data_IF_048635913156
#
_entry.id   IF_048635913156
#
_cell.length_a   1.000
_cell.length_b   1.000
_cell.length_c   1.000
_cell.angle_alpha   90.00
_cell.angle_beta   90.00
_cell.angle_gamma   90.00
#
_symmetry.space_group_name_H-M   'P 1'
#
loop_
_entity.id
_entity.type
_entity.pdbx_description
1 polymer ?
#
# COMPACT_ATOMS: atom_id res chain seq x y z
N UNK A 1 -9.05 5.20 -5.82
CA UNK A 1 -10.06 4.92 -4.49
C UNK A 1 -10.15 3.83 -3.95
N UNK A 2 -11.11 3.96 -3.27
CA UNK A 2 -12.16 2.80 -2.42
C UNK A 2 -13.37 3.29 -2.17
N UNK A 3 -14.08 2.07 -1.33
CA UNK A 3 -15.67 2.64 -0.87
C UNK A 3 -15.37 1.28 0.14
N UNK A 4 -16.01 2.10 1.02
CA UNK A 4 -16.19 1.85 2.75
C UNK A 4 -17.59 0.40 2.32
N UNK A 5 -17.53 0.10 3.34
CA UNK A 5 -18.75 -0.79 3.60
C UNK A 5 -20.42 -0.39 3.69
N UNK A 6 -20.14 1.08 4.38
CA UNK A 6 -21.36 2.14 4.27
C UNK A 6 -21.35 2.79 3.05
N UNK A 7 -20.75 2.92 2.30
CA UNK A 7 -20.96 3.20 0.86
C UNK A 7 -19.68 4.33 1.09
N UNK A 8 -19.17 4.99 1.83
CA UNK A 8 -18.47 5.93 2.00
C UNK A 8 -17.08 5.79 0.76
N UNK A 9 -16.86 7.02 0.04
CA UNK A 9 -16.04 7.01 -0.96
C UNK A 9 -14.83 7.48 -0.16
N UNK A 10 -13.47 6.83 -0.58
CA UNK A 10 -12.07 7.50 0.28
C UNK A 10 -11.19 7.57 -0.91
N UNK A 11 -10.50 8.38 -1.32
CA UNK A 11 -9.37 8.98 -2.17
C UNK A 11 -8.01 8.09 -1.25
N UNK A 12 -7.66 7.25 -1.90
CA UNK A 12 -6.40 6.93 -1.56
C UNK A 12 -5.18 7.68 -2.52
N UNK A 13 -4.23 8.12 -1.69
CA UNK A 13 -2.80 8.80 -2.53
C UNK A 13 -2.18 7.79 -1.81
N UNK A 14 -0.86 7.02 -3.18
CA UNK A 14 -0.58 6.18 -2.39
C UNK A 14 1.10 6.66 -3.04
N UNK A 15 2.37 7.02 -2.79
CA UNK A 15 3.43 6.61 -3.07
C UNK A 15 4.27 6.18 -2.48
N UNK A 16 4.84 5.39 -3.51
CA UNK A 16 5.99 4.09 -2.74
C UNK A 16 7.09 4.23 -3.26
N UNK A 17 7.95 3.62 -2.73
CA UNK A 17 9.12 2.76 -3.68
C UNK A 17 9.61 1.41 -3.30
N UNK A 18 9.90 0.76 -4.51
CA UNK A 18 9.95 -0.74 -4.93
C UNK A 18 11.27 -1.01 -5.32
N UNK A 19 12.22 -1.67 -4.71
CA UNK A 19 13.70 -1.99 -5.46
C UNK A 19 14.13 -3.38 -4.68
N UNK A 20 14.84 -4.24 -5.27
CA UNK A 20 16.08 -4.79 -4.56
C UNK A 20 17.16 -5.61 -5.77
N UNK A 21 17.52 -6.79 -5.16
CA UNK A 21 18.82 -7.13 -6.38
C UNK A 21 17.73 -7.14 -7.39
N UNK A 22 18.61 -7.22 -9.00
CA UNK A 22 18.17 -7.24 -10.52
C UNK A 22 17.45 -8.92 -10.43
N UNK A 23 18.21 -9.79 -10.12
CA UNK A 23 17.74 -10.74 -10.15
C UNK A 23 16.34 -11.51 -9.43
N UNK A 24 16.17 -11.01 -8.32
CA UNK A 24 14.67 -10.54 -7.41
C UNK A 24 13.83 -9.64 -8.40
N UNK A 25 14.57 -8.89 -8.46
CA UNK A 25 12.81 -8.00 -9.60
C UNK A 25 12.66 -8.74 -10.62
N UNK A 26 13.38 -9.43 -11.20
CA UNK A 26 13.47 -10.18 -12.88
C UNK A 26 12.89 -11.30 -12.04
N UNK A 27 12.72 -12.20 -11.11
CA UNK A 27 11.86 -13.04 -10.68
C UNK A 27 10.46 -12.60 -10.51
N UNK A 28 10.35 -11.54 -9.97
CA UNK A 28 8.92 -10.89 -9.57
C UNK A 28 8.79 -10.46 -11.13
N UNK A 29 8.94 -9.90 -11.78
CA UNK A 29 8.40 -9.82 -13.38
C UNK A 29 7.73 -11.12 -13.59
N UNK A 30 8.67 -12.43 -13.65
CA UNK A 30 8.42 -13.95 -14.69
C UNK A 30 7.15 -14.19 -13.39
N UNK A 31 6.55 -13.34 -12.32
CA UNK A 31 5.90 -14.01 -11.56
C UNK A 31 6.13 -14.91 -10.51
N UNK A 32 7.38 -15.30 -10.17
CA UNK A 32 8.08 -16.30 -9.68
C UNK A 32 8.06 -15.41 -8.18
N UNK A 33 7.55 -17.25 -7.38
CA UNK A 33 7.85 -16.67 -5.66
C UNK A 33 9.20 -16.27 -5.40
N UNK A 34 9.48 -14.60 -4.84
CA UNK A 34 10.57 -14.15 -4.43
C UNK A 34 10.66 -14.26 -2.72
N UNK A 35 11.50 -14.16 -1.79
CA UNK A 35 11.55 -13.83 -0.48
C UNK A 35 11.47 -12.71 -0.60
N UNK A 36 9.76 -12.13 0.30
CA UNK A 36 9.75 -10.54 0.37
C UNK A 36 10.47 -9.59 0.94
N UNK A 37 11.30 -10.60 2.18
CA UNK A 37 12.44 -9.73 2.64
C UNK A 37 13.62 -9.37 1.72
N UNK A 38 13.62 -9.36 0.42
CA UNK A 38 14.79 -8.96 0.05
C UNK A 38 14.25 -7.19 -1.04
N UNK A 39 13.36 -7.36 -0.89
CA UNK A 39 12.75 -6.48 -2.01
C UNK A 39 12.18 -4.96 -1.03
N UNK A 40 12.72 -4.05 -1.09
CA UNK A 40 12.36 -2.55 -0.08
C UNK A 40 11.44 -2.41 -0.87
N UNK A 41 9.98 -2.09 -0.01
CA UNK A 41 8.70 -1.86 -0.55
C UNK A 41 7.83 -1.11 0.43
N UNK A 42 8.27 0.13 0.28
CA UNK A 42 7.76 0.91 1.33
C UNK A 42 6.31 2.00 0.59
N UNK A 43 5.53 2.99 1.44
CA UNK A 43 4.68 3.89 0.61
C UNK A 43 4.34 4.61 1.20
N UNK A 44 4.43 5.58 1.72
CA UNK A 44 3.75 6.97 1.96
C UNK A 44 2.36 7.02 1.46
N UNK A 45 0.70 6.88 2.17
CA UNK A 45 -0.37 6.75 2.20
C UNK A 45 -0.93 7.93 2.79
N UNK A 46 -2.09 8.64 2.34
CA UNK A 46 -3.01 9.45 2.81
C UNK A 46 -4.71 9.73 2.36
N UNK A 47 -5.65 9.65 3.27
CA UNK A 47 -6.80 9.52 2.82
C UNK A 47 -6.88 10.67 2.43
N UNK A 48 -8.51 10.81 1.84
CA UNK A 48 -9.35 12.12 1.85
C UNK A 48 -10.66 11.89 1.63
N UNK A 49 -11.60 12.12 2.70
CA UNK A 49 -12.97 11.71 2.46
C UNK A 49 -13.81 12.89 2.45
N UNK A 50 -14.88 12.99 2.27
CA UNK A 50 -16.01 13.74 2.64
C UNK A 50 -16.85 13.02 3.68
N UNK A 51 -17.11 12.00 4.50
CA UNK A 51 -17.56 11.10 4.84
C UNK A 51 -17.61 11.35 6.44
N UNK A 52 -18.39 12.32 6.79
CA UNK A 52 -18.37 12.57 8.44
C UNK A 52 -17.60 11.23 9.11
N UNK A 53 -18.04 9.85 8.92
CA UNK A 53 -17.76 8.91 9.69
C UNK A 53 -16.75 8.11 9.66
N UNK A 54 -15.94 8.63 8.40
CA UNK A 54 -14.56 8.14 8.26
C UNK A 54 -13.62 9.56 8.61
N UNK A 55 -13.65 10.55 9.13
CA UNK A 55 -13.21 11.42 9.18
C UNK A 55 -11.56 11.74 9.84
N UNK A 56 -11.69 10.81 10.34
CA UNK A 56 -10.10 10.52 10.77
C UNK A 56 -9.09 9.71 10.55
N UNK A 57 -9.44 9.74 9.12
CA UNK A 57 -8.84 9.12 8.17
C UNK A 57 -7.62 10.81 7.59
N UNK A 58 -8.78 11.38 7.31
CA UNK A 58 -8.39 13.14 6.72
C UNK A 58 -7.21 13.41 7.78
N UNK A 59 -6.97 13.57 9.12
CA UNK A 59 -6.32 13.47 9.94
C UNK A 59 -4.88 12.81 10.09
N UNK A 60 -5.14 11.34 9.66
CA UNK A 60 -3.81 10.55 10.22
C UNK A 60 -2.68 10.66 8.76
N UNK A 61 -1.98 10.09 8.42
CA UNK A 61 -0.68 9.80 8.50
C UNK A 61 -0.64 8.27 8.26
N UNK A 62 -0.11 7.47 7.09
CA UNK A 62 -0.29 5.67 7.40
C UNK A 62 1.30 5.86 6.41
N UNK A 63 2.29 4.89 7.38
CA UNK A 63 3.17 4.21 6.09
C UNK A 63 2.94 2.67 6.08
N UNK A 64 3.11 2.40 5.08
CA UNK A 64 2.75 1.11 4.28
C UNK A 64 3.80 -0.22 3.87
N UNK A 65 4.29 -1.27 4.79
CA UNK A 65 5.07 -2.11 4.21
C UNK A 65 4.20 -3.24 3.07
N UNK A 66 5.26 -3.09 1.70
CA UNK A 66 3.89 -3.75 0.46
C UNK A 66 4.93 -4.95 0.23
N UNK A 67 4.16 -6.25 0.28
CA UNK A 67 4.39 -7.09 -0.56
C UNK A 67 4.03 -7.72 -2.08
N UNK A 68 4.70 -7.68 -2.97
CA UNK A 68 4.01 -8.37 -4.11
C UNK A 68 3.59 -9.97 -4.20
N UNK A 69 2.62 -9.75 -4.49
CA UNK A 69 1.97 -11.78 -4.97
C UNK A 69 1.78 -11.56 -6.55
N UNK A 70 1.64 -12.92 -6.61
CA UNK A 70 1.30 -13.18 -8.52
C UNK A 70 0.37 -12.29 -8.89
N UNK A 71 -1.28 -12.16 -8.12
CA UNK A 71 -2.00 -11.31 -8.69
C UNK A 71 -2.58 -9.97 -7.90
N UNK A 72 -1.90 -9.76 -6.76
CA UNK A 72 -2.39 -8.60 -6.07
C UNK A 72 -0.96 -8.14 -5.28
N UNK A 73 -1.05 -6.63 -4.85
CA UNK A 73 0.03 -6.33 -3.54
C UNK A 73 -1.06 -6.42 -2.20
N UNK A 74 0.19 -6.89 -1.41
CA UNK A 74 -0.53 -6.23 -0.09
C UNK A 74 0.06 -5.52 0.53
N UNK A 75 -0.82 -4.43 0.87
CA UNK A 75 -0.03 -3.17 1.98
C UNK A 75 -0.71 -3.20 3.15
N UNK A 76 0.39 -3.66 3.89
CA UNK A 76 0.36 -3.27 5.45
C UNK A 76 0.30 -1.88 5.95
N UNK A 77 -0.80 -1.09 6.37
CA UNK A 77 -0.80 0.11 7.23
C UNK A 77 -0.15 0.13 8.39
N UNK A 78 0.68 1.32 8.80
CA UNK A 78 0.95 1.58 10.35
C UNK A 78 0.68 2.88 10.32
N UNK A 79 -0.55 3.19 11.00
CA UNK A 79 -0.46 4.46 11.40
C UNK A 79 0.73 5.38 11.71
N UNK A 80 1.57 6.62 11.46
CA UNK A 80 1.65 7.60 12.43
C UNK A 80 1.61 8.43 13.12
N UNK A 81 1.91 8.40 14.61
CA UNK A 81 1.66 9.23 15.64
C UNK A 81 3.02 9.80 15.85
#
# INVERSE_FOLDING_TARGET
MIEAEDGALIRVDSQGLRHGPPEVMAALLRGEKVDSTQVYFRTVIRFETAALAHDDLNLRLFLATGERQHDCVILRLTELG
#
